data_IF_648637153379
#
_entry.id   IF_648637153379
#
_cell.length_a   1.000
_cell.length_b   1.000
_cell.length_c   1.000
_cell.angle_alpha   90.00
_cell.angle_beta   90.00
_cell.angle_gamma   90.00
#
_symmetry.space_group_name_H-M   'P 1'
#
loop_
_entity.id
_entity.type
_entity.pdbx_description
1 polymer ?
#
# COMPACT_ATOMS: atom_id res chain seq x y z
N UNK A 1 1.16 24.81 16.84
CA UNK A 1 1.98 23.66 17.25
C UNK A 1 1.86 22.28 16.05
N UNK A 2 2.82 22.71 15.49
CA UNK A 2 3.29 21.34 14.42
C UNK A 2 3.43 20.10 15.52
N UNK A 3 2.31 19.33 14.98
CA UNK A 3 2.39 18.19 15.24
C UNK A 3 3.54 17.48 14.76
N UNK A 4 4.48 16.99 15.80
CA UNK A 4 5.65 15.83 15.42
C UNK A 4 4.92 14.78 15.00
N UNK A 5 4.68 14.08 13.85
CA UNK A 5 4.21 12.65 13.27
C UNK A 5 5.07 11.86 13.57
N UNK A 6 5.23 11.28 14.94
CA UNK A 6 5.71 10.21 14.61
C UNK A 6 5.79 9.13 13.34
N UNK A 7 7.30 9.18 12.62
CA UNK A 7 6.75 7.93 11.61
C UNK A 7 6.72 6.91 12.24
N UNK A 8 5.89 5.95 11.97
CA UNK A 8 5.25 4.84 12.27
C UNK A 8 6.45 4.10 11.65
N UNK A 9 7.53 2.61 11.86
CA UNK A 9 8.44 1.87 11.61
C UNK A 9 7.30 0.69 10.11
N UNK A 10 8.16 0.30 9.87
CA UNK A 10 7.43 -0.60 8.52
C UNK A 10 6.37 -1.55 9.48
N UNK A 11 6.54 -2.09 10.51
CA UNK A 11 6.32 -3.16 11.31
C UNK A 11 4.73 -2.56 11.98
N UNK A 12 4.92 -1.29 12.23
CA UNK A 12 3.73 -0.76 13.11
C UNK A 12 3.22 -0.13 11.83
N UNK A 13 3.42 -0.11 10.70
CA UNK A 13 2.25 0.13 9.77
C UNK A 13 1.83 -0.98 8.93
N UNK A 14 2.22 -2.10 9.16
CA UNK A 14 1.82 -3.48 8.53
C UNK A 14 0.36 -3.77 9.31
N UNK A 15 1.14 -3.83 10.93
CA UNK A 15 -0.19 -4.00 12.32
C UNK A 15 -1.25 -2.52 11.79
N UNK A 16 -1.36 -2.03 11.69
CA UNK A 16 -2.30 -0.79 11.58
C UNK A 16 -2.94 -0.98 9.77
N UNK A 17 -1.84 -1.39 8.85
CA UNK A 17 -2.84 -2.07 7.74
C UNK A 17 -3.63 -3.55 7.85
N UNK A 18 -3.26 -4.25 8.59
CA UNK A 18 -3.84 -4.85 9.02
C UNK A 18 -5.21 -5.23 10.28
N UNK A 19 -5.28 -4.32 11.27
CA UNK A 19 -6.56 -3.81 12.08
C UNK A 19 -7.42 -2.54 10.60
N UNK A 20 -7.05 -1.94 9.39
CA UNK A 20 -7.44 -1.54 8.47
C UNK A 20 -8.65 -3.00 7.77
N UNK A 21 -7.57 -3.82 7.42
CA UNK A 21 -8.06 -4.94 6.79
C UNK A 21 -9.19 -5.64 6.89
N UNK A 22 -9.01 -5.95 8.28
CA UNK A 22 -10.46 -6.34 9.58
C UNK A 22 -11.72 -5.78 9.68
N UNK A 23 -11.42 -4.36 9.16
CA UNK A 23 -12.54 -3.19 9.68
C UNK A 23 -13.05 -3.34 8.36
N UNK A 24 -12.86 -3.16 7.20
CA UNK A 24 -13.26 -2.58 6.26
C UNK A 24 -13.06 -3.89 4.68
N UNK A 25 -12.06 -4.50 4.59
CA UNK A 25 -11.83 -5.80 4.06
C UNK A 25 -10.61 -5.15 3.17
N UNK A 26 -10.03 -6.61 2.66
CA UNK A 26 -8.95 -5.90 1.70
C UNK A 26 -9.00 -5.26 0.32
N UNK A 27 -9.80 -5.54 0.03
CA UNK A 27 -10.33 -4.76 -1.54
C UNK A 27 -10.53 -3.34 -1.30
N UNK A 28 -11.05 -3.15 -0.46
CA UNK A 28 -11.58 -1.56 0.30
C UNK A 28 -9.92 -1.14 -0.06
N UNK A 29 -9.15 -1.63 1.31
CA UNK A 29 -8.15 -1.14 1.39
C UNK A 29 -7.23 -0.82 0.46
N UNK A 30 -6.81 -1.93 -0.66
CA UNK A 30 -6.58 -1.95 -1.92
C UNK A 30 -6.65 -1.26 -2.76
N UNK A 31 -8.13 -0.73 -3.12
CA UNK A 31 -8.55 0.17 -3.85
C UNK A 31 -8.02 2.15 -3.08
N UNK A 32 -8.59 2.24 -1.70
CA UNK A 32 -7.69 3.55 -1.43
C UNK A 32 -6.47 4.01 -1.13
N UNK A 33 -5.50 2.88 -1.05
CA UNK A 33 -4.54 3.07 -1.07
C UNK A 33 -3.95 3.20 -2.63
N UNK A 34 -4.38 2.65 -3.54
CA UNK A 34 -4.18 3.02 -4.87
C UNK A 34 -4.52 4.42 -5.39
N UNK A 35 -5.70 4.83 -5.43
CA UNK A 35 -6.39 6.02 -5.26
C UNK A 35 -5.37 7.05 -4.73
N UNK A 36 -5.39 6.57 -3.60
CA UNK A 36 -3.93 7.79 -2.60
C UNK A 36 -2.55 8.06 -3.33
N UNK A 37 -2.10 6.79 -3.67
CA UNK A 37 -0.75 7.12 -4.21
C UNK A 37 -0.46 7.91 -6.17
N UNK A 38 0.06 8.87 -5.85
CA UNK A 38 0.88 9.22 -7.73
C UNK A 38 0.75 8.19 -8.61
N UNK A 39 0.58 8.45 -9.68
CA UNK A 39 0.67 7.47 -11.13
C UNK A 39 2.05 6.72 -10.87
N UNK A 40 3.04 7.75 -10.33
CA UNK A 40 4.56 6.71 -10.98
C UNK A 40 4.66 6.09 -9.69
N UNK A 41 4.19 5.93 -7.81
CA UNK A 41 4.20 5.02 -7.15
C UNK A 41 3.47 4.33 -7.78
N UNK A 42 2.37 4.05 -8.63
CA UNK A 42 1.61 2.94 -8.58
C UNK A 42 1.88 2.75 -9.69
N UNK A 43 2.47 2.83 -10.52
CA UNK A 43 3.60 2.03 -11.69
C UNK A 43 4.30 1.01 -11.12
N UNK A 44 5.02 1.75 -9.80
CA UNK A 44 6.39 1.39 -9.25
C UNK A 44 6.26 0.11 -8.35
N UNK A 45 4.67 -0.06 -7.96
CA UNK A 45 4.49 -1.02 -6.72
C UNK A 45 3.80 -2.08 -7.61
N UNK A 46 3.14 -1.68 -8.78
CA UNK A 46 2.33 -3.01 -9.86
C UNK A 46 3.42 -3.54 -10.47
N UNK A 47 4.48 -3.02 -11.09
CA UNK A 47 5.50 -3.32 -11.42
C UNK A 47 6.30 -4.78 -10.97
N UNK A 48 6.31 -4.26 -9.28
CA UNK A 48 7.17 -5.11 -8.43
C UNK A 48 6.14 -6.12 -7.78
N UNK A 49 4.80 -5.99 -8.14
CA UNK A 49 3.71 -7.06 -7.71
C UNK A 49 3.96 -8.22 -9.28
N UNK A 50 4.13 -7.60 -10.13
CA UNK A 50 4.36 -8.19 -11.50
C UNK A 50 5.68 -8.96 -11.60
N UNK A 51 6.59 -8.95 -10.76
CA UNK A 51 8.09 -9.58 -10.60
C UNK A 51 7.72 -10.22 -9.72
N UNK A 52 7.15 -10.13 -8.83
CA UNK A 52 7.27 -11.34 -7.87
C UNK A 52 6.00 -12.12 -8.20
N UNK A 53 5.04 -11.83 -8.61
CA UNK A 53 4.19 -13.34 -8.93
C UNK A 53 3.75 -13.40 -10.58
N UNK A 54 5.08 -13.48 -11.36
CA UNK A 54 5.88 -13.78 -12.42
C UNK A 54 4.30 -13.59 -13.82
N UNK A 55 3.38 -12.40 -13.78
CA UNK A 55 2.42 -12.76 -13.99
C UNK A 55 2.65 -11.81 -15.78
N UNK A 56 3.54 -11.13 -15.91
CA UNK A 56 4.22 -10.58 -17.45
C UNK A 56 3.39 -9.33 -18.03
N UNK A 57 2.94 -8.60 -16.92
CA UNK A 57 1.93 -7.37 -17.74
C UNK A 57 2.82 -6.39 -17.83
N UNK A 58 3.77 -5.66 -17.43
CA UNK A 58 4.80 -4.57 -17.20
C UNK A 58 6.25 -4.76 -18.52
N UNK A 59 6.22 -6.25 -19.49
CA UNK A 59 6.91 -6.99 -20.01
C UNK A 59 7.02 -5.95 -21.53
#
# INVERSE_FOLDING_TARGET
MEEYIMRLNKNELFEKMDEMVELMGAEAVLEELARAMSSDELQENLEYIDRMNETDLFS
#
